data_IF_602981939561
#
_entry.id   IF_602981939561
#
_cell.length_a   1.000
_cell.length_b   1.000
_cell.length_c   1.000
_cell.angle_alpha   90.00
_cell.angle_beta   90.00
_cell.angle_gamma   90.00
#
_symmetry.space_group_name_H-M   'P 1'
#
loop_
_entity.id
_entity.type
_entity.pdbx_description
1 polymer ?
#
# COMPACT_ATOMS: atom_id res chain seq x y z
N UNK A 1 5.34 16.17 -24.60
CA UNK A 1 5.15 15.58 -25.90
C UNK A 1 3.86 14.54 -25.19
N UNK A 2 3.04 14.88 -25.58
CA UNK A 2 1.50 13.98 -25.57
C UNK A 2 1.62 12.87 -26.29
N UNK A 3 1.37 11.44 -25.91
CA UNK A 3 1.65 10.38 -25.98
C UNK A 3 0.50 9.79 -27.39
N UNK A 4 0.43 9.80 -28.43
CA UNK A 4 -0.53 9.72 -29.35
C UNK A 4 -1.17 8.96 -29.78
N UNK A 5 -1.07 7.68 -28.66
CA UNK A 5 -2.09 7.15 -28.18
C UNK A 5 -3.49 7.01 -27.41
N UNK A 6 -3.94 8.10 -27.15
CA UNK A 6 -5.03 8.21 -26.37
C UNK A 6 -6.16 8.93 -27.23
N UNK A 7 -5.89 9.16 -28.66
CA UNK A 7 -6.86 9.69 -29.51
C UNK A 7 -7.19 8.24 -30.30
N UNK A 8 -6.86 6.85 -30.42
CA UNK A 8 -6.93 5.56 -30.57
C UNK A 8 -8.39 5.14 -30.54
N UNK A 9 -9.00 5.43 -31.81
CA UNK A 9 -10.44 4.61 -31.99
C UNK A 9 -10.36 2.98 -31.16
N UNK A 10 -11.34 2.84 -30.44
CA UNK A 10 -11.73 1.14 -29.40
C UNK A 10 -11.29 0.44 -31.06
N UNK A 11 -11.52 0.33 -31.88
CA UNK A 11 -11.14 -0.90 -33.04
C UNK A 11 -9.83 -0.51 -33.33
N UNK A 12 -9.33 0.53 -33.42
CA UNK A 12 -7.45 0.80 -33.85
C UNK A 12 -6.43 0.18 -32.45
N UNK A 13 -7.42 0.13 -31.76
CA UNK A 13 -6.46 -0.84 -30.08
C UNK A 13 -6.97 -1.81 -29.93
N UNK A 14 -8.04 -2.73 -30.77
CA UNK A 14 -8.10 -3.54 -30.84
C UNK A 14 -7.46 -4.84 -31.82
N UNK A 15 -6.64 -3.99 -32.42
CA UNK A 15 -6.18 -4.81 -34.02
C UNK A 15 -4.33 -4.81 -33.60
N UNK A 16 -4.18 -4.35 -32.34
CA UNK A 16 -2.66 -4.36 -32.04
C UNK A 16 -2.81 -5.74 -30.74
N UNK A 17 -3.77 -6.18 -30.32
CA UNK A 17 -4.12 -6.89 -29.26
C UNK A 17 -4.08 -8.54 -29.97
N UNK A 18 -3.05 -9.37 -29.21
CA UNK A 18 -2.53 -10.71 -30.10
C UNK A 18 -4.35 -11.77 -28.97
N UNK A 19 -4.75 -11.94 -29.81
CA UNK A 19 -5.64 -12.96 -29.41
C UNK A 19 -5.12 -14.22 -28.46
N UNK A 20 -4.95 -14.32 -27.04
CA UNK A 20 -4.29 -15.55 -26.12
C UNK A 20 -3.02 -15.00 -25.56
N UNK A 21 -3.12 -14.07 -25.57
CA UNK A 21 -1.89 -13.11 -24.87
C UNK A 21 -1.18 -12.79 -23.39
N UNK A 22 -2.51 -14.14 -22.52
CA UNK A 22 -2.67 -14.63 -21.36
C UNK A 22 -1.20 -15.51 -21.08
N UNK A 23 -1.36 -16.24 -22.10
CA UNK A 23 0.11 -17.58 -21.93
C UNK A 23 1.32 -16.90 -21.14
N UNK A 24 1.69 -15.40 -22.06
CA UNK A 24 2.42 -14.69 -21.43
C UNK A 24 2.58 -13.83 -20.62
N UNK A 25 1.62 -14.05 -19.42
CA UNK A 25 1.26 -12.80 -18.73
C UNK A 25 1.80 -13.09 -17.52
N UNK A 26 2.96 -13.36 -17.13
CA UNK A 26 3.55 -13.54 -15.92
C UNK A 26 3.33 -12.64 -14.95
N UNK A 27 4.27 -12.88 -13.69
CA UNK A 27 3.81 -11.63 -12.74
C UNK A 27 4.54 -10.45 -13.16
N UNK A 28 5.76 -10.34 -13.84
CA UNK A 28 6.35 -8.94 -14.25
C UNK A 28 5.46 -8.12 -15.00
N UNK A 29 4.56 -8.76 -15.80
CA UNK A 29 3.44 -8.04 -16.82
C UNK A 29 2.31 -7.64 -15.85
N UNK A 30 1.87 -8.70 -15.06
CA UNK A 30 1.02 -7.82 -14.06
C UNK A 30 1.29 -6.54 -13.12
N UNK A 31 2.28 -7.10 -12.72
CA UNK A 31 3.10 -5.98 -11.74
C UNK A 31 2.95 -4.40 -12.75
N UNK A 32 3.43 -4.75 -13.95
CA UNK A 32 2.87 -3.49 -14.90
C UNK A 32 1.87 -2.69 -15.17
N UNK A 33 1.10 -4.01 -15.10
CA UNK A 33 -0.32 -3.85 -15.25
C UNK A 33 -0.95 -2.75 -14.04
N UNK A 34 -0.75 -3.31 -13.24
CA UNK A 34 -0.87 -3.20 -11.25
C UNK A 34 -0.85 -1.50 -11.61
N UNK A 35 0.79 -0.58 -12.37
CA UNK A 35 1.31 0.28 -11.56
C UNK A 35 0.72 1.01 -12.93
N UNK A 36 0.01 0.64 -14.52
CA UNK A 36 -0.57 1.33 -14.97
C UNK A 36 -1.87 1.64 -14.59
N UNK A 37 -2.61 1.32 -14.02
CA UNK A 37 -4.03 0.95 -13.22
C UNK A 37 -3.83 2.00 -12.48
N UNK A 38 -3.04 1.82 -11.38
CA UNK A 38 -2.61 3.45 -10.29
C UNK A 38 -2.53 4.77 -11.17
N UNK A 39 -1.74 4.54 -12.24
CA UNK A 39 -1.31 6.16 -12.98
C UNK A 39 -2.78 6.34 -13.62
N UNK A 40 -3.76 5.52 -13.96
CA UNK A 40 -5.07 5.63 -14.65
C UNK A 40 -5.90 6.22 -13.53
N UNK A 41 -5.74 5.51 -12.91
CA UNK A 41 -6.52 6.21 -10.85
C UNK A 41 -6.90 7.54 -10.65
N UNK A 42 -5.25 8.25 -10.62
CA UNK A 42 -4.98 9.07 -10.74
C UNK A 42 -5.41 9.85 -11.47
N UNK A 43 -5.45 10.00 -12.80
CA UNK A 43 -5.56 10.76 -14.03
C UNK A 43 -7.31 10.73 -13.86
N UNK A 44 -8.33 9.59 -14.21
CA UNK A 44 -9.50 9.74 -14.76
C UNK A 44 -10.63 8.90 -13.22
N UNK A 45 -9.80 8.90 -12.02
CA UNK A 45 -10.75 8.34 -11.27
C UNK A 45 -10.79 6.85 -10.93
N UNK A 46 -11.49 6.36 -10.23
CA UNK A 46 -12.06 5.45 -10.07
C UNK A 46 -12.80 4.69 -10.88
N UNK A 47 -12.37 3.10 -11.11
CA UNK A 47 -12.88 2.50 -12.09
C UNK A 47 -15.05 2.08 -11.47
N UNK A 48 -15.85 2.54 -11.77
CA UNK A 48 -16.84 2.31 -10.86
C UNK A 48 -17.83 1.22 -11.99
N UNK A 49 -17.77 0.73 -13.02
CA UNK A 49 -18.19 0.24 -13.74
C UNK A 49 -17.44 -1.47 -14.31
N UNK A 50 -17.84 -2.63 -14.85
CA UNK A 50 -17.14 -3.67 -14.78
C UNK A 50 -15.87 -2.99 -16.51
N UNK A 51 -14.93 -3.29 -16.52
CA UNK A 51 -14.02 -2.38 -17.63
C UNK A 51 -13.04 -4.00 -17.80
N UNK A 52 -13.46 -3.92 -19.28
CA UNK A 52 -12.57 -4.94 -20.05
C UNK A 52 -11.49 -3.88 -20.36
N UNK A 53 -9.80 -5.16 -19.95
CA UNK A 53 -9.07 -4.16 -20.17
C UNK A 53 -7.88 -5.88 -20.95
N UNK A 54 -6.78 -5.03 -21.52
CA UNK A 54 -5.82 -6.03 -21.50
C UNK A 54 -4.38 -5.45 -21.93
N UNK A 55 -2.78 -5.78 -21.74
CA UNK A 55 -1.67 -5.36 -22.08
C UNK A 55 -1.79 -5.48 -23.84
N UNK A 56 -1.13 -4.34 -24.85
CA UNK A 56 -0.93 -4.43 -26.09
C UNK A 56 0.71 -5.24 -26.07
N UNK A 57 0.79 -5.44 -27.49
CA UNK A 57 2.24 -5.73 -27.62
C UNK A 57 3.23 -5.41 -26.74
N UNK A 58 3.52 -3.66 -26.46
CA UNK A 58 4.09 -2.76 -25.69
C UNK A 58 4.38 -2.64 -24.30
N UNK A 59 3.50 -3.97 -24.02
CA UNK A 59 2.94 -3.89 -22.57
C UNK A 59 1.95 -2.41 -22.24
N UNK A 60 1.24 -1.67 -22.90
CA UNK A 60 0.50 -0.95 -22.81
C UNK A 60 -0.87 -1.45 -22.47
N UNK A 61 -1.31 -0.65 -21.20
CA UNK A 61 -2.60 -0.72 -20.94
C UNK A 61 -3.62 -0.13 -21.76
N UNK A 62 -4.57 -1.15 -22.32
CA UNK A 62 -5.82 -0.76 -22.82
C UNK A 62 -7.17 -1.27 -23.10
N UNK A 63 -8.05 -0.48 -23.06
CA UNK A 63 -9.73 -0.13 -22.77
C UNK A 63 -10.42 -1.35 -23.66
N UNK A 64 -10.88 -2.69 -23.45
CA UNK A 64 -11.28 -3.31 -24.94
C UNK A 64 -12.90 -3.59 -24.59
N UNK A 65 -14.21 -3.90 -25.12
CA UNK A 65 -15.03 -4.55 -24.85
C UNK A 65 -15.10 -5.75 -23.92
N UNK A 66 -15.69 -5.87 -23.06
CA UNK A 66 -15.71 -7.42 -22.07
C UNK A 66 -15.70 -8.87 -22.95
N UNK A 67 -15.71 -9.13 -24.29
CA UNK A 67 -16.01 -9.97 -24.68
C UNK A 67 -14.69 -10.34 -25.78
N UNK A 68 -13.72 -8.85 -25.92
CA UNK A 68 -12.28 -9.08 -26.14
C UNK A 68 -11.68 -8.98 -25.12
N UNK A 69 -11.86 -8.86 -23.86
CA UNK A 69 -10.82 -8.22 -22.66
C UNK A 69 -10.00 -9.67 -22.44
N UNK A 70 -8.70 -9.31 -21.37
CA UNK A 70 -7.77 -10.47 -21.65
C UNK A 70 -8.07 -10.48 -19.50
N UNK A 71 -8.63 -9.48 -19.40
CA UNK A 71 -8.65 -9.06 -17.62
C UNK A 71 -10.28 -8.25 -18.14
N UNK A 72 -10.43 -8.72 -17.24
CA UNK A 72 -12.44 -7.53 -16.14
C UNK A 72 -11.71 -7.27 -15.28
N UNK A 73 -12.01 -5.98 -15.29
CA UNK A 73 -11.85 -4.85 -13.69
C UNK A 73 -13.51 -5.08 -12.62
N UNK A 74 -13.85 -5.68 -12.40
CA UNK A 74 -14.99 -5.35 -11.73
C UNK A 74 -14.65 -4.71 -9.95
N UNK A 75 -15.75 -3.51 -9.97
CA UNK A 75 -15.90 -3.58 -8.54
C UNK A 75 -16.80 -3.91 -7.55
N UNK A 76 -17.76 -4.55 -7.90
CA UNK A 76 -18.37 -5.35 -7.29
C UNK A 76 -17.91 -7.02 -6.65
N UNK A 77 -16.34 -7.02 -7.61
CA UNK A 77 -16.40 -8.53 -7.07
C UNK A 77 -15.17 -8.22 -5.95
N UNK A 78 -15.08 -9.30 -5.20
CA UNK A 78 -14.46 -8.96 -3.70
C UNK A 78 -12.88 -8.61 -4.34
N UNK A 79 -12.49 -9.45 -5.59
CA UNK A 79 -10.86 -9.60 -6.13
C UNK A 79 -10.85 -8.34 -6.93
N UNK A 80 -11.75 -7.57 -7.34
CA UNK A 80 -11.75 -6.85 -8.20
C UNK A 80 -11.74 -7.01 -9.26
N UNK A 81 -11.21 -7.85 -9.78
CA UNK A 81 -11.06 -9.10 -11.05
C UNK A 81 -11.38 -10.14 -11.56
N UNK A 82 -11.32 -10.52 -12.57
CA UNK A 82 -11.40 -12.00 -13.35
C UNK A 82 -10.79 -12.15 -14.85
N UNK A 83 -11.11 -12.90 -15.04
CA UNK A 83 -10.62 -13.44 -16.78
C UNK A 83 -12.29 -13.99 -17.27
N UNK A 84 -11.81 -14.22 -18.68
CA UNK A 84 -12.81 -14.90 -19.35
C UNK A 84 -12.44 -16.26 -18.96
N UNK A 85 -13.82 -17.06 -18.70
CA UNK A 85 -13.25 -18.48 -18.51
C UNK A 85 -12.62 -19.34 -19.63
N UNK A 86 -12.44 -19.14 -20.71
CA UNK A 86 -11.57 -19.61 -21.77
C UNK A 86 -9.86 -19.66 -21.02
N UNK A 87 -9.56 -18.60 -20.21
CA UNK A 87 -8.53 -18.15 -20.20
C UNK A 87 -8.15 -17.99 -18.50
N UNK A 88 -8.97 -18.73 -18.09
CA UNK A 88 -8.62 -18.95 -16.31
C UNK A 88 -7.62 -20.13 -15.90
N UNK A 89 -7.63 -21.09 -17.26
CA UNK A 89 -6.48 -22.19 -16.27
C UNK A 89 -5.66 -21.85 -16.95
N UNK A 90 -5.26 -20.54 -17.86
CA UNK A 90 -4.14 -20.63 -18.24
C UNK A 90 -3.14 -19.29 -17.41
N UNK A 91 -4.02 -18.97 -16.34
CA UNK A 91 -3.33 -17.82 -15.94
C UNK A 91 -2.07 -18.41 -14.86
N UNK A 92 -0.99 -18.45 -15.02
CA UNK A 92 -0.01 -18.78 -13.40
C UNK A 92 -0.48 -18.39 -12.22
N UNK A 93 -0.12 -19.38 -11.41
CA UNK A 93 -0.87 -19.11 -9.92
C UNK A 93 0.06 -17.87 -9.43
N UNK A 94 1.05 -17.78 -9.45
CA UNK A 94 1.94 -16.70 -9.15
C UNK A 94 1.38 -15.06 -9.61
N UNK A 95 0.95 -15.29 -10.80
CA UNK A 95 0.35 -13.97 -11.40
C UNK A 95 -1.50 -14.04 -10.81
N UNK A 96 -2.19 -14.65 -10.51
CA UNK A 96 -3.30 -14.76 -10.11
C UNK A 96 -3.27 -14.43 -8.37
N UNK A 97 -2.01 -14.85 -7.68
CA UNK A 97 -1.99 -14.44 -6.25
C UNK A 97 -1.46 -12.79 -6.62
N UNK A 98 -0.66 -12.10 -7.53
CA UNK A 98 -0.23 -10.68 -7.10
C UNK A 98 -1.29 -10.45 -7.66
N UNK A 99 -2.33 -10.65 -8.44
CA UNK A 99 -3.26 -9.44 -9.08
C UNK A 99 -4.20 -9.77 -7.91
N UNK A 100 -4.69 -10.73 -6.74
CA UNK A 100 -5.45 -11.13 -6.03
C UNK A 100 -5.43 -10.05 -4.61
N UNK A 101 -3.78 -9.95 -4.85
CA UNK A 101 -3.39 -9.37 -3.41
C UNK A 101 -2.99 -7.44 -3.98
N UNK A 102 -3.08 -6.96 -4.70
CA UNK A 102 -3.04 -5.80 -5.60
C UNK A 102 -4.17 -5.01 -6.25
N UNK A 103 -5.00 -5.94 -6.98
CA UNK A 103 -6.26 -5.67 -7.82
C UNK A 103 -7.17 -5.29 -6.87
N UNK A 104 -7.51 -5.25 -5.85
CA UNK A 104 -8.37 -4.91 -4.93
C UNK A 104 -7.73 -3.33 -4.01
N UNK A 105 -6.74 -3.36 -4.46
CA UNK A 105 -5.96 -1.71 -4.28
C UNK A 105 -5.82 -0.87 -5.24
N UNK A 106 -6.65 -0.81 -6.07
CA UNK A 106 -7.14 -0.21 -7.79
C UNK A 106 -8.06 -0.06 -8.05
N UNK A 107 -9.18 -1.22 -7.80
CA UNK A 107 -10.28 -1.49 -7.74
C UNK A 107 -11.63 -1.62 -6.64
N UNK A 108 -12.34 -0.80 -6.70
CA UNK A 108 -13.02 -0.38 -5.54
C UNK A 108 -13.65 1.23 -5.38
N UNK A 109 -14.58 1.32 -4.53
CA UNK A 109 -14.98 2.26 -4.71
C UNK A 109 -14.68 3.80 -3.92
N UNK A 110 -13.68 3.35 -3.34
CA UNK A 110 -12.93 4.64 -2.72
C UNK A 110 -11.11 4.16 -2.98
N UNK A 111 -11.07 4.07 -4.34
CA UNK A 111 -9.30 3.06 -4.57
C UNK A 111 -8.96 4.64 -5.29
N UNK A 112 -9.25 5.80 -5.20
CA UNK A 112 -8.62 7.31 -5.05
C UNK A 112 -8.15 7.77 -4.03
N UNK A 113 -8.98 6.75 -3.12
CA UNK A 113 -8.95 7.37 -1.36
C UNK A 113 -8.50 6.36 -0.77
N UNK A 114 -6.99 5.96 -0.15
CA UNK A 114 -6.72 4.47 0.41
C UNK A 114 -5.80 4.92 1.67
N UNK A 115 -5.97 4.10 2.49
CA UNK A 115 -4.78 4.06 3.57
C UNK A 115 -5.14 2.21 3.57
N UNK A 116 -3.66 1.88 3.77
CA UNK A 116 -3.57 0.59 4.19
C UNK A 116 -2.28 0.54 5.00
N UNK A 117 -2.29 0.01 6.18
CA UNK A 117 -1.07 -0.17 6.76
C UNK A 117 -0.70 -1.89 7.21
N UNK A 118 0.86 -1.67 6.61
CA UNK A 118 1.11 -2.92 6.82
C UNK A 118 2.39 -3.19 7.88
N UNK A 119 2.64 -4.17 8.38
CA UNK A 119 3.58 -4.52 9.23
C UNK A 119 3.90 -6.14 9.81
N UNK A 120 4.74 -7.02 9.95
CA UNK A 120 5.73 -8.08 9.96
C UNK A 120 5.80 -8.24 11.18
N UNK A 121 5.22 -9.58 11.97
CA UNK A 121 5.34 -9.77 13.48
C UNK A 121 6.08 -11.00 13.24
N UNK A 122 6.23 -11.81 14.49
CA UNK A 122 6.59 -12.88 14.87
C UNK A 122 5.75 -13.69 15.14
N UNK A 123 5.42 -15.61 15.02
CA UNK A 123 4.36 -16.25 14.98
C UNK A 123 3.83 -15.93 16.63
N UNK A 124 4.18 -15.42 17.87
CA UNK A 124 4.04 -14.83 18.75
C UNK A 124 3.99 -13.21 19.40
N UNK A 125 3.38 -13.17 17.60
CA UNK A 125 2.92 -11.67 17.47
C UNK A 125 3.61 -10.05 17.85
N UNK A 126 5.15 -10.55 17.85
CA UNK A 126 6.27 -9.30 18.30
C UNK A 126 6.40 -8.58 16.95
N UNK A 127 6.87 -7.65 17.01
CA UNK A 127 7.46 -6.66 15.83
C UNK A 127 8.88 -6.30 16.25
N UNK A 128 9.88 -6.93 17.47
CA UNK A 128 10.48 -6.45 17.81
C UNK A 128 11.46 -7.32 19.09
N UNK A 129 12.92 -7.34 19.67
CA UNK A 129 13.16 -7.71 20.86
C UNK A 129 12.71 -6.73 21.72
N UNK A 130 12.45 -6.71 23.46
CA UNK A 130 12.55 -5.66 24.23
C UNK A 130 13.59 -5.05 24.14
N UNK A 131 14.90 -4.94 23.64
CA UNK A 131 16.05 -3.82 23.24
C UNK A 131 15.36 -3.42 22.23
N UNK A 132 14.45 -3.73 21.01
CA UNK A 132 14.06 -2.62 19.87
C UNK A 132 14.94 -3.45 18.72
N UNK A 133 15.23 -4.18 18.40
CA UNK A 133 16.04 -5.17 17.36
C UNK A 133 15.02 -5.70 16.88
N UNK A 134 14.35 -5.06 15.36
CA UNK A 134 13.51 -5.78 14.45
C UNK A 134 13.63 -5.98 13.07
N UNK A 135 14.83 -5.73 12.93
CA UNK A 135 15.76 -6.40 12.08
C UNK A 135 15.50 -8.05 11.24
N UNK A 136 15.15 -8.38 9.98
CA UNK A 136 14.79 -9.58 9.34
C UNK A 136 13.85 -10.50 10.06
N UNK A 137 12.79 -9.69 10.22
CA UNK A 137 11.63 -10.79 11.49
C UNK A 137 10.94 -11.26 9.86
N UNK A 138 11.09 -10.75 9.00
CA UNK A 138 9.91 -11.48 7.98
C UNK A 138 11.46 -11.79 6.47
N UNK A 139 10.86 -12.51 5.63
CA UNK A 139 11.68 -13.04 4.75
C UNK A 139 11.88 -12.09 3.65
N UNK A 140 12.62 -11.96 2.11
CA UNK A 140 12.51 -11.23 1.34
C UNK A 140 11.32 -10.83 0.70
N UNK A 141 10.47 -11.84 0.51
CA UNK A 141 9.32 -11.57 -0.45
C UNK A 141 8.09 -10.96 0.37
N UNK A 142 8.40 -10.86 1.39
CA UNK A 142 7.64 -9.79 2.84
C UNK A 142 8.16 -8.44 2.09
N UNK A 143 9.39 -8.31 2.11
CA UNK A 143 10.70 -6.92 1.36
C UNK A 143 10.11 -6.49 -0.09
N UNK A 144 9.83 -7.88 -0.41
CA UNK A 144 9.27 -6.99 -1.76
C UNK A 144 8.39 -6.80 -1.84
N UNK A 145 6.92 -7.44 -1.24
CA UNK A 145 5.74 -6.74 -0.70
C UNK A 145 5.82 -5.54 -0.13
N UNK A 146 6.30 -5.12 0.56
CA UNK A 146 6.70 -3.50 1.22
C UNK A 146 6.76 -3.07 -0.18
N UNK A 147 7.63 -3.07 -0.67
CA UNK A 147 8.37 -2.23 -1.64
C UNK A 147 7.39 -1.98 -2.86
N UNK A 148 6.66 -2.93 -3.44
CA UNK A 148 5.16 -2.80 -3.98
C UNK A 148 4.05 -1.97 -3.51
N UNK A 149 4.21 -2.29 -2.10
CA UNK A 149 3.26 -1.68 -1.42
C UNK A 149 3.49 0.17 -1.48
N UNK A 150 5.02 0.56 -1.21
CA UNK A 150 5.87 2.19 -1.66
C UNK A 150 5.25 2.37 -2.89
N UNK A 151 5.50 1.40 -4.04
CA UNK A 151 5.58 1.68 -5.18
C UNK A 151 3.99 2.18 -6.12
N UNK A 152 2.59 1.26 -5.08
CA UNK A 152 1.30 1.88 -5.49
C UNK A 152 0.33 2.78 -4.38
N UNK A 153 1.35 3.27 -3.57
CA UNK A 153 0.81 4.67 -3.04
C UNK A 153 1.53 5.61 -3.07
N UNK A 154 0.75 7.21 -3.05
CA UNK A 154 1.20 8.04 -2.94
C UNK A 154 2.06 8.31 -1.95
N UNK A 155 1.79 8.41 -0.80
CA UNK A 155 2.70 7.93 0.23
C UNK A 155 3.12 7.23 1.11
N UNK A 156 4.10 7.08 1.44
CA UNK A 156 4.27 6.32 2.51
C UNK A 156 4.82 7.05 3.95
N UNK A 157 3.89 6.65 5.12
CA UNK A 157 4.18 7.14 6.54
C UNK A 157 4.65 6.24 7.42
N UNK A 158 5.49 6.72 8.22
CA UNK A 158 5.80 6.06 9.24
C UNK A 158 5.90 7.02 10.31
N UNK A 159 6.06 6.63 12.05
CA UNK A 159 6.23 7.71 13.27
C UNK A 159 7.86 7.50 13.63
N UNK A 160 7.82 8.29 14.25
CA UNK A 160 9.41 9.13 14.72
C UNK A 160 9.63 7.27 15.36
N UNK A 161 9.22 6.86 15.98
CA UNK A 161 10.03 5.98 16.67
C UNK A 161 10.66 4.90 15.30
N UNK A 162 10.05 4.56 14.20
CA UNK A 162 10.66 4.22 13.29
C UNK A 162 12.09 4.52 12.13
N UNK A 163 11.82 5.83 12.32
CA UNK A 163 12.92 6.56 11.82
C UNK A 163 13.94 6.47 12.92
N UNK A 164 14.25 6.64 14.38
CA UNK A 164 15.31 6.54 15.31
C UNK A 164 15.77 5.09 14.98
N UNK A 165 15.32 3.85 15.04
CA UNK A 165 16.00 2.83 15.13
C UNK A 165 16.01 2.04 14.13
N UNK A 166 15.39 2.10 12.88
CA UNK A 166 15.67 1.71 11.57
C UNK A 166 15.99 2.30 10.85
N UNK A 167 16.12 3.75 10.89
CA UNK A 167 16.50 4.81 9.88
C UNK A 167 16.59 4.60 8.49
N UNK A 168 15.48 3.84 8.31
CA UNK A 168 14.86 4.00 6.53
C UNK A 168 14.64 4.93 5.63
N UNK A 169 15.29 4.55 4.38
CA UNK A 169 15.16 5.32 3.48
C UNK A 169 13.75 5.78 2.44
N UNK A 170 12.89 4.49 2.90
CA UNK A 170 12.11 4.72 2.75
C UNK A 170 11.23 4.77 0.90
N UNK A 171 12.72 4.61 0.42
CA UNK A 171 12.15 4.13 -1.17
C UNK A 171 12.01 3.36 -1.81
N UNK A 172 11.15 2.72 -2.89
CA UNK A 172 11.14 2.18 -3.67
C UNK A 172 12.65 1.09 -4.36
N UNK A 173 13.07 0.25 -4.10
CA UNK A 173 13.91 -0.72 -4.56
C UNK A 173 13.69 -1.80 -5.01
N UNK A 174 13.40 -2.56 -4.24
CA UNK A 174 12.98 -4.57 -4.59
C UNK A 174 12.15 -4.38 -5.39
N UNK A 175 11.31 -3.84 -6.00
CA UNK A 175 10.08 -3.75 -6.95
C UNK A 175 10.15 -2.90 -8.26
N UNK A 176 10.11 -2.64 -9.33
CA UNK A 176 9.69 -1.62 -10.48
C UNK A 176 8.80 -0.63 -9.52
N UNK A 177 8.82 0.51 -9.88
CA UNK A 177 7.94 1.52 -9.73
C UNK A 177 8.31 3.06 -8.98
N UNK A 178 7.70 3.65 -8.55
CA UNK A 178 7.73 5.45 -8.20
C UNK A 178 8.45 5.35 -6.89
N UNK A 179 9.48 5.95 -6.67
CA UNK A 179 9.45 6.45 -4.95
C UNK A 179 7.85 7.25 -4.41
N UNK A 180 7.21 6.99 -3.57
CA UNK A 180 6.54 7.32 -3.09
C UNK A 180 6.99 9.03 -2.43
N UNK A 181 6.12 9.58 -1.66
CA UNK A 181 6.17 10.97 -0.50
C UNK A 181 6.42 10.17 0.70
N UNK A 182 7.33 10.74 1.06
CA UNK A 182 8.00 9.89 2.49
C UNK A 182 7.29 11.18 3.65
N UNK A 183 6.56 10.45 4.42
CA UNK A 183 5.72 11.30 5.78
C UNK A 183 5.94 10.72 7.07
N UNK A 184 6.79 11.53 7.61
CA UNK A 184 7.44 11.56 9.24
C UNK A 184 6.94 11.75 10.19
N UNK A 185 5.83 11.22 10.92
CA UNK A 185 5.23 11.44 11.99
C UNK A 185 5.37 11.84 13.25
N UNK A 186 6.33 12.95 13.66
CA UNK A 186 7.05 13.20 15.09
C UNK A 186 6.37 14.38 15.83
N UNK A 187 4.88 14.21 16.88
CA UNK A 187 4.54 14.61 16.99
C UNK A 187 5.19 15.95 18.12
N UNK A 188 6.13 15.84 18.75
CA UNK A 188 7.19 16.29 19.72
C UNK A 188 8.29 16.66 18.97
N UNK A 189 8.62 16.72 17.58
CA UNK A 189 9.96 17.21 17.21
C UNK A 189 11.01 16.91 17.56
N UNK A 190 11.15 15.15 17.79
CA UNK A 190 12.13 15.07 18.46
C UNK A 190 13.74 14.80 17.52
N UNK A 191 13.11 14.18 16.15
CA UNK A 191 14.14 13.60 15.27
C UNK A 191 15.07 14.61 15.21
N UNK A 192 16.06 14.04 15.09
CA UNK A 192 17.90 15.30 14.42
C UNK A 192 16.95 14.86 12.90
N UNK A 193 17.85 16.05 12.74
CA UNK A 193 18.00 16.01 10.96
C UNK A 193 19.05 15.23 10.31
N UNK A 194 19.55 14.37 10.73
CA UNK A 194 20.92 13.34 10.61
C UNK A 194 20.14 12.12 9.58
N UNK A 195 19.29 11.94 9.83
CA UNK A 195 18.67 10.59 9.01
C UNK A 195 18.37 10.65 7.90
N UNK A 196 18.45 9.34 7.54
CA UNK A 196 18.30 9.59 5.66
C UNK A 196 17.09 9.89 5.15
N UNK A 197 15.79 10.22 6.08
CA UNK A 197 15.23 10.78 5.12
C UNK A 197 15.09 11.96 4.88
N UNK A 198 15.78 13.15 6.01
CA UNK A 198 16.15 14.29 6.20
C UNK A 198 17.44 15.00 5.32
N UNK A 199 18.34 13.90 4.96
CA UNK A 199 19.52 14.10 4.45
C UNK A 199 19.52 13.29 3.10
N UNK A 200 18.92 12.48 2.55
CA UNK A 200 18.51 12.31 0.98
C UNK A 200 17.89 13.05 0.39
N UNK A 201 17.58 13.19 -0.74
CA UNK A 201 16.57 13.98 -2.11
C UNK A 201 16.14 12.82 -2.67
N UNK A 202 15.99 11.29 -2.30
CA UNK A 202 15.55 10.34 -3.54
C UNK A 202 13.99 10.47 -3.35
N UNK A 203 13.24 11.07 -2.86
CA UNK A 203 12.09 11.10 -2.47
C UNK A 203 11.85 12.46 -1.94
N UNK A 204 10.53 13.22 -2.44
CA UNK A 204 9.99 13.98 -1.53
C UNK A 204 9.76 13.74 -0.20
N UNK A 205 9.88 14.92 0.80
CA UNK A 205 9.46 14.61 2.37
C UNK A 205 8.91 15.72 3.21
N UNK A 206 7.91 14.73 3.84
CA UNK A 206 6.77 15.64 4.48
C UNK A 206 7.19 15.17 6.15
N UNK A 207 7.67 16.07 7.27
CA UNK A 207 7.34 16.12 8.67
C UNK A 207 5.97 16.38 8.77
N UNK A 208 5.37 15.71 9.43
CA UNK A 208 4.24 16.60 10.45
C UNK A 208 4.49 15.99 11.85
N UNK A 209 3.85 17.60 12.75
CA UNK A 209 4.93 17.62 14.01
C UNK A 209 3.17 18.18 14.66
N UNK A 210 3.43 18.57 15.96
CA UNK A 210 3.54 19.63 16.63
C UNK A 210 3.80 21.07 16.46
N UNK A 211 3.25 21.83 17.17
CA UNK A 211 3.46 23.24 16.85
C UNK A 211 4.79 23.23 17.45
N UNK A 212 5.30 24.34 17.16
CA UNK A 212 7.20 25.02 17.87
C UNK A 212 8.14 24.76 16.58
N UNK A 213 8.94 25.17 16.91
CA UNK A 213 10.56 25.52 16.31
C UNK A 213 11.25 24.52 15.21
N UNK A 214 11.67 24.09 14.30
CA UNK A 214 11.81 23.16 13.84
C UNK A 214 12.97 24.07 12.75
N UNK A 215 14.41 23.34 12.75
CA UNK A 215 15.16 23.99 11.65
C UNK A 215 15.24 22.95 10.35
N UNK A 216 14.28 22.77 9.80
CA UNK A 216 14.24 21.63 8.53
C UNK A 216 15.17 21.64 7.11
N UNK A 217 15.46 20.84 6.86
CA UNK A 217 16.54 21.01 5.49
C UNK A 217 15.54 21.48 4.18
N UNK A 218 16.42 22.50 3.49
CA UNK A 218 15.17 23.28 2.62
C UNK A 218 14.58 22.44 1.62
N UNK A 219 14.81 20.96 1.61
CA UNK A 219 13.99 19.90 0.53
C UNK A 219 12.60 19.19 1.85
N UNK A 220 12.47 19.56 2.71
CA UNK A 220 11.66 18.97 3.44
C UNK A 220 10.46 19.51 3.89
N UNK A 221 9.54 19.29 3.48
CA UNK A 221 8.09 20.44 3.70
C UNK A 221 7.86 19.96 5.45
N UNK A 222 7.36 21.06 5.92
CA UNK A 222 6.98 20.62 7.54
C UNK A 222 5.46 21.48 7.77
N UNK A 223 4.75 20.42 7.94
CA UNK A 223 3.28 20.55 8.12
C UNK A 223 3.23 20.22 9.98
N UNK A 224 2.81 21.66 10.52
CA UNK A 224 2.26 21.46 11.92
C UNK A 224 0.97 20.95 12.02
N UNK A 225 0.43 20.63 12.81
CA UNK A 225 -0.55 20.30 13.09
C UNK A 225 -0.98 20.20 14.62
N UNK A 226 -2.20 20.87 14.92
CA UNK A 226 -2.48 20.35 16.92
C UNK A 226 -2.69 18.83 17.20
N UNK A 227 -2.09 18.96 18.78
CA UNK A 227 -2.07 17.53 19.30
C UNK A 227 -3.59 17.74 19.96
N UNK A 228 -3.76 16.29 19.90
CA UNK A 228 -4.88 15.79 20.69
C UNK A 228 -4.59 14.89 21.96
N UNK A 229 -3.99 15.09 23.18
CA UNK A 229 -3.29 14.08 24.60
C UNK A 229 -1.86 13.60 23.76
N UNK A 230 -0.76 14.58 23.20
CA UNK A 230 0.35 14.05 22.43
C UNK A 230 -0.04 13.93 21.45
N UNK A 231 -0.81 13.55 20.44
CA UNK A 231 -1.29 12.58 19.35
C UNK A 231 -1.51 13.86 18.34
N UNK A 232 -1.10 13.12 16.83
CA UNK A 232 -2.12 14.13 15.98
C UNK A 232 -3.00 13.01 15.11
N UNK A 233 -4.48 13.46 15.58
CA UNK A 233 -5.63 12.89 15.46
C UNK A 233 -5.56 12.21 13.69
N UNK A 234 -5.77 10.81 13.62
CA UNK A 234 -5.72 10.48 12.04
C UNK A 234 -6.36 10.96 11.23
N UNK A 235 -7.43 11.43 11.19
CA UNK A 235 -8.15 12.18 10.31
C UNK A 235 -7.89 13.85 10.26
N UNK A 236 -7.50 14.62 10.62
CA UNK A 236 -6.55 15.44 10.80
C UNK A 236 -5.13 15.56 9.64
N UNK A 237 -4.42 14.53 10.26
CA UNK A 237 -3.18 14.04 8.84
C UNK A 237 -3.23 13.36 7.78
N UNK A 238 -4.62 12.68 7.48
CA UNK A 238 -4.95 12.32 6.48
C UNK A 238 -5.39 13.12 5.26
N UNK A 239 -6.37 14.23 6.53
CA UNK A 239 -6.81 15.49 5.29
C UNK A 239 -5.71 16.49 4.83
N UNK A 240 -4.94 16.38 5.97
CA UNK A 240 -3.48 17.46 5.37
C UNK A 240 -2.80 17.01 4.74
N UNK A 241 -2.59 15.59 4.49
CA UNK A 241 -2.45 14.72 3.46
C UNK A 241 -2.96 14.84 2.02
N UNK A 242 -4.59 14.51 2.08
CA UNK A 242 -5.21 15.03 0.80
C UNK A 242 -4.84 16.19 0.51
N UNK A 243 -4.96 17.08 0.94
CA UNK A 243 -5.07 18.40 0.66
C UNK A 243 -3.56 18.39 -0.67
N UNK A 244 -2.39 18.18 -0.15
CA UNK A 244 -1.30 17.71 -1.11
C UNK A 244 -1.23 17.17 -1.83
N UNK A 245 -2.75 16.61 -2.24
CA UNK A 245 -2.67 15.39 -3.03
C UNK A 245 -2.19 14.02 -2.76
N UNK A 246 -1.59 13.89 -1.45
CA UNK A 246 -1.37 12.31 -0.88
C UNK A 246 -2.41 11.57 -0.20
N UNK A 247 -3.58 11.32 -1.28
CA UNK A 247 -4.59 10.51 -0.66
C UNK A 247 -4.43 9.14 -0.75
N UNK A 248 -3.52 8.15 -0.95
CA UNK A 248 -3.08 6.79 -1.19
C UNK A 248 -2.08 6.73 -0.16
N UNK A 249 -2.23 6.58 1.31
CA UNK A 249 -1.35 6.72 2.64
C UNK A 249 -0.74 5.35 2.59
N UNK A 250 0.31 4.75 2.17
CA UNK A 250 0.56 3.35 3.17
C UNK A 250 1.30 3.54 4.81
N UNK A 251 1.14 3.28 5.25
CA UNK A 251 1.23 2.82 6.98
C UNK A 251 2.16 1.88 6.89
N UNK A 252 3.85 2.17 6.76
CA UNK A 252 4.84 1.24 7.09
C UNK A 252 5.41 1.07 8.35
N UNK A 253 5.14 -0.13 9.18
CA UNK A 253 5.51 -0.40 10.54
C UNK A 253 5.25 0.12 11.53
N UNK A 254 5.97 -0.09 12.97
CA UNK A 254 5.55 0.63 13.61
C UNK A 254 4.30 0.53 14.78
N UNK A 255 4.31 -0.47 15.36
CA UNK A 255 3.26 -0.97 16.08
C UNK A 255 2.01 -0.05 16.25
N UNK A 256 2.66 1.23 17.20
CA UNK A 256 1.75 2.03 17.63
C UNK A 256 1.33 3.33 17.25
N UNK A 257 1.96 3.37 15.85
CA UNK A 257 1.24 3.99 14.45
C UNK A 257 0.37 3.73 13.89
N UNK A 258 0.40 2.07 13.50
CA UNK A 258 -0.45 1.50 13.10
C UNK A 258 -1.86 0.76 14.20
N UNK A 259 -1.60 0.82 15.53
CA UNK A 259 -2.67 0.80 16.39
C UNK A 259 -3.35 1.73 16.53
N UNK A 260 -3.38 3.37 16.47
CA UNK A 260 -3.41 4.72 16.50
C UNK A 260 -4.53 4.48 15.49
N UNK A 261 -3.94 4.47 14.02
CA UNK A 261 -4.78 4.53 12.62
C UNK A 261 -6.17 3.42 13.27
N UNK A 262 -5.80 2.13 13.81
CA UNK A 262 -6.82 1.38 13.81
C UNK A 262 -7.79 1.54 14.76
N UNK A 263 -7.52 2.00 15.71
CA UNK A 263 -8.10 2.59 16.74
C UNK A 263 -9.00 3.54 16.45
N UNK A 264 -8.16 4.24 16.26
CA UNK A 264 -9.55 5.70 15.46
C UNK A 264 -10.21 5.28 13.95
N UNK A 265 -10.34 3.66 13.61
CA UNK A 265 -11.13 3.46 12.24
C UNK A 265 -10.60 4.19 10.98
N UNK A 266 -9.60 4.47 11.14
CA UNK A 266 -8.93 5.44 10.35
C UNK A 266 -8.04 4.62 8.78
N UNK A 267 -7.96 3.13 9.37
CA UNK A 267 -7.73 2.21 7.75
C UNK A 267 -8.81 1.52 7.27
N UNK A 268 -8.70 1.77 5.86
CA UNK A 268 -9.40 0.78 5.15
C UNK A 268 -8.67 -0.80 4.66
N UNK A 269 -7.68 -1.02 4.88
CA UNK A 269 -7.04 -2.56 4.99
C UNK A 269 -5.87 -2.82 5.82
N UNK A 270 -5.83 -3.87 6.42
CA UNK A 270 -4.55 -4.04 7.17
C UNK A 270 -3.68 -5.25 6.52
N UNK A 271 -2.92 -5.28 6.40
CA UNK A 271 -1.88 -6.29 6.28
C UNK A 271 -0.73 -6.73 7.36
N UNK A 272 -0.89 -8.05 7.45
CA UNK A 272 -0.15 -8.60 8.53
C UNK A 272 0.92 -9.76 8.25
N UNK A 273 1.96 -10.00 8.02
CA UNK A 273 2.89 -10.68 7.60
C UNK A 273 3.33 -11.15 9.01
N UNK A 274 3.34 -12.65 9.08
CA UNK A 274 3.46 -13.47 10.54
C UNK A 274 4.27 -14.75 9.64
N UNK A 275 5.77 -14.14 10.11
CA UNK A 275 7.10 -15.32 10.16
C UNK A 275 7.56 -16.04 11.03
N UNK A 276 8.02 -17.38 10.28
CA UNK A 276 7.78 -18.20 11.55
C UNK A 276 8.84 -18.41 12.64
N UNK A 277 8.95 -17.35 13.18
CA UNK A 277 9.79 -17.08 14.59
C UNK A 277 9.32 -16.52 15.49
N UNK A 278 9.89 -17.21 16.62
CA UNK A 278 9.67 -17.05 18.06
C UNK A 278 10.77 -15.67 18.74
N UNK A 279 9.51 -14.82 19.60
CA UNK A 279 10.79 -13.87 20.18
C UNK A 279 10.20 -13.50 21.71
N UNK A 280 9.27 -14.08 22.28
CA UNK A 280 8.95 -14.03 23.25
C UNK A 280 8.75 -12.89 24.09
N UNK A 281 9.50 -12.42 25.14
CA UNK A 281 9.12 -10.57 25.75
C UNK A 281 9.38 -9.81 25.20
N UNK A 282 8.68 -9.50 23.69
CA UNK A 282 9.48 -8.49 22.25
C UNK A 282 7.87 -7.71 22.60
N UNK A 283 8.45 -6.52 22.14
CA UNK A 283 7.48 -5.53 21.81
C UNK A 283 6.13 -5.97 20.92
N UNK A 284 5.51 -5.46 21.40
CA UNK A 284 3.72 -6.25 20.87
C UNK A 284 3.44 -5.70 19.28
N UNK A 285 3.22 -6.46 18.61
CA UNK A 285 2.66 -5.69 17.09
C UNK A 285 1.84 -4.65 17.11
N UNK A 286 0.27 -4.96 17.89
CA UNK A 286 -0.39 -3.88 18.05
C UNK A 286 -0.48 -4.05 19.34
N UNK A 287 -1.19 -2.96 19.32
CA UNK A 287 -1.46 -2.29 21.03
C UNK A 287 -2.62 -1.44 21.33
N UNK A 288 -3.95 -2.19 21.35
CA UNK A 288 -5.52 -2.00 21.28
C UNK A 288 -5.81 -1.79 22.64
N UNK A 289 -6.99 -1.10 22.88
CA UNK A 289 -7.79 -1.15 24.18
C UNK A 289 -7.89 -2.49 24.66
N UNK A 290 -7.96 -2.32 26.11
CA UNK A 290 -8.37 -3.98 26.65
C UNK A 290 -10.05 -3.90 26.88
N UNK A 291 -10.30 -5.57 26.23
CA UNK A 291 -11.06 -5.85 26.27
C UNK A 291 -12.13 -6.35 27.42
N UNK A 292 -12.93 -6.82 27.86
CA UNK A 292 -13.67 -7.71 28.82
C UNK A 292 -14.11 -8.77 27.67
N UNK A 293 -14.56 -9.07 27.38
CA UNK A 293 -15.07 -10.21 26.67
C UNK A 293 -14.54 -10.35 24.85
N UNK A 294 -14.59 -11.78 24.54
CA UNK A 294 -15.01 -11.94 23.44
C UNK A 294 -15.55 -11.66 22.38
N UNK A 295 -16.77 -11.15 22.86
CA UNK A 295 -17.53 -10.63 22.17
C UNK A 295 -17.60 -8.82 21.35
N UNK A 296 -16.64 -8.50 22.38
CA UNK A 296 -16.03 -7.29 21.82
C UNK A 296 -14.42 -7.14 20.51
N UNK A 297 -14.37 -8.37 20.76
CA UNK A 297 -13.05 -8.76 19.88
C UNK A 297 -13.51 -8.36 18.41
N UNK A 298 -12.52 -7.44 17.74
CA UNK A 298 -12.61 -7.26 16.02
C UNK A 298 -12.70 -8.36 16.07
N UNK A 299 -13.59 -9.07 15.05
CA UNK A 299 -13.51 -9.80 13.67
C UNK A 299 -13.39 -9.46 12.36
N UNK A 300 -12.01 -9.80 11.86
CA UNK A 300 -12.12 -9.25 10.32
C UNK A 300 -12.13 -10.87 9.42
N UNK A 301 -12.71 -10.61 8.69
CA UNK A 301 -12.99 -11.17 7.57
C UNK A 301 -11.35 -10.98 6.52
N UNK A 302 -10.36 -12.05 6.46
CA UNK A 302 -9.26 -11.81 5.51
C UNK A 302 -8.83 -13.31 4.59
N UNK A 303 -7.86 -12.69 3.73
CA UNK A 303 -7.23 -13.87 2.80
C UNK A 303 -5.82 -13.92 3.35
N UNK A 304 -5.41 -15.03 3.16
CA UNK A 304 -4.13 -15.11 3.43
C UNK A 304 -3.08 -15.36 1.92
N UNK A 305 -1.94 -15.26 2.04
CA UNK A 305 -0.61 -15.25 0.84
C UNK A 305 0.24 -15.67 1.64
N UNK A 306 0.94 -16.60 0.75
CA UNK A 306 2.38 -17.42 1.28
C UNK A 306 3.77 -16.16 0.73
N UNK A 307 3.96 -15.55 1.57
CA UNK A 307 5.32 -15.13 0.84
C UNK A 307 6.53 -15.68 1.47
N UNK A 308 7.09 -16.60 0.81
CA UNK A 308 8.24 -17.48 0.92
C UNK A 308 7.83 -17.98 2.17
N UNK A 309 8.50 -17.89 3.28
CA UNK A 309 8.29 -18.62 4.32
C UNK A 309 7.49 -18.07 5.51
N UNK A 310 6.96 -16.96 5.03
CA UNK A 310 6.07 -15.88 5.78
C UNK A 310 4.63 -16.14 5.28
N UNK A 311 3.12 -16.05 6.29
CA UNK A 311 1.84 -16.26 5.69
C UNK A 311 1.82 -14.41 5.98
N UNK A 312 0.94 -13.95 4.85
CA UNK A 312 0.61 -12.56 4.78
C UNK A 312 -0.95 -12.38 5.13
N UNK A 313 -1.81 -12.11 6.18
CA UNK A 313 -2.77 -11.87 6.08
C UNK A 313 -3.42 -10.40 5.55
N UNK A 314 -4.13 -10.59 4.37
CA UNK A 314 -4.77 -9.57 4.02
C UNK A 314 -6.32 -8.95 4.60
N UNK A 315 -6.66 -7.76 5.41
CA UNK A 315 -7.77 -7.88 6.08
C UNK A 315 -8.13 -6.29 5.77
N UNK A 316 -9.41 -6.45 4.74
CA UNK A 316 -10.08 -5.19 4.48
C UNK A 316 -10.70 -5.30 5.86
N UNK A 317 -11.01 -3.81 6.05
CA UNK A 317 -11.43 -3.12 7.14
C UNK A 317 -13.14 -2.53 7.57
N UNK A 318 -13.33 -2.23 6.27
CA UNK A 318 -14.39 -1.71 6.10
C UNK A 318 -14.02 -0.39 5.41
N UNK A 319 -15.21 0.57 5.76
CA UNK A 319 -15.31 1.71 5.26
C UNK A 319 -14.70 2.49 6.33
N UNK A 320 -13.51 3.51 6.52
CA UNK A 320 -13.35 4.51 7.56
C UNK A 320 -14.19 5.00 7.92
N UNK A 321 -13.82 5.52 9.54
CA UNK A 321 -14.91 6.05 10.22
C UNK A 321 -14.84 7.58 9.93
N UNK A 322 -15.89 8.83 9.70
CA UNK A 322 -15.76 10.03 9.79
C UNK A 322 -15.00 10.71 10.51
#
# INVERSE_FOLDING_TARGET
MTSPLLDASPADAAAHVRPGALVSFGPKRAWSLLLQLKARLREHGAISSPTGVALDAEDGLVELPLSQASLILDPAECRGWSVPEALEAELPTATSELLDLFMPLCVGADASSLVVAHLAQSLDGRVATASGSSKFISGREDLTHTHRLRAMFDAVLVGARTIEHDDPRLTTRLAPGPNPTRVVVDPSGRLPNTHHVFTQADAPTVLVRGPGRFDAPAHVEVVELELEGGWIPAAVLLEALAERGLRRVFIEGGGITVSGFLKEGALDRLHITVAPVLIGSGRPSLKLPEIATLDEAMRIACRHFTLGPDVLFDCPLGPRKD
#
